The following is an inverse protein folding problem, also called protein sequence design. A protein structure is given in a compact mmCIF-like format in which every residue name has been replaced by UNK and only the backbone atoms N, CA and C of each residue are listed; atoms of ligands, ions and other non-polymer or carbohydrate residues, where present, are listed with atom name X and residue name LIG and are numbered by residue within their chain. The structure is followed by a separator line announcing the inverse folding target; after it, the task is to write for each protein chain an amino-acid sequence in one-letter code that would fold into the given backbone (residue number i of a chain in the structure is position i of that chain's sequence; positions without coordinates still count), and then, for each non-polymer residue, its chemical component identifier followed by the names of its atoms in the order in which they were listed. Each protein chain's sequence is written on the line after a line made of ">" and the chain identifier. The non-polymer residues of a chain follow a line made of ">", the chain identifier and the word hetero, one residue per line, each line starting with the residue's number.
data_IF_830116373472
#
_entry.id   IF_830116373472
#
_cell.length_a   1.000
_cell.length_b   1.000
_cell.length_c   1.000
_cell.angle_alpha   90.00
_cell.angle_beta   90.00
_cell.angle_gamma   90.00
#
_symmetry.space_group_name_H-M   'P 1'
#
loop_
_entity.id
_entity.type
_entity.pdbx_description
1 polymer ?
#
# COMPACT_ATOMS: atom_id res chain seq x y z
N UNK A 1 -1.42 9.04 -1.32
CA UNK A 1 -1.73 8.65 -0.02
C UNK A 1 -1.23 6.64 -0.22
N UNK A 2 -0.35 6.94 -0.64
CA UNK A 2 1.02 5.50 -0.76
C UNK A 2 1.15 4.95 0.20
N UNK A 3 1.80 5.56 0.93
CA UNK A 3 2.96 4.68 2.45
C UNK A 3 1.93 4.05 3.27
N UNK A 4 0.49 4.35 3.54
CA UNK A 4 -0.04 4.05 4.61
C UNK A 4 -0.36 2.43 4.19
N UNK A 5 -0.93 1.79 3.20
CA UNK A 5 -0.94 0.58 2.74
C UNK A 5 0.25 -0.33 2.62
N UNK A 6 1.40 0.07 2.40
CA UNK A 6 2.79 -0.74 1.91
C UNK A 6 3.11 -0.96 3.72
N UNK A 7 2.99 -0.35 4.55
CA UNK A 7 3.27 -0.05 5.99
C UNK A 7 2.61 -1.38 6.32
N UNK A 8 1.54 -1.18 6.57
CA UNK A 8 0.11 -2.68 6.55
C UNK A 8 0.87 -3.70 6.16
N UNK A 9 1.01 -4.13 4.97
CA UNK A 9 1.91 -5.31 4.19
C UNK A 9 2.90 -5.43 4.67
N UNK A 10 4.29 -4.48 5.53
CA UNK A 10 5.34 -4.92 5.38
C UNK A 10 5.04 -5.20 7.03
N UNK A 11 4.64 -4.79 7.79
CA UNK A 11 3.89 -5.41 9.41
C UNK A 11 3.63 -6.66 9.06
N UNK A 12 2.25 -6.76 8.69
CA UNK A 12 1.82 -8.13 8.05
C UNK A 12 2.87 -8.95 7.98
N UNK A 13 3.85 -8.55 6.75
CA UNK A 13 4.72 -10.06 6.47
C UNK A 13 5.77 -9.77 7.84
N UNK A 14 6.34 -9.03 8.58
CA UNK A 14 7.10 -9.03 9.76
C UNK A 14 6.39 -9.90 10.78
N UNK A 15 5.22 -9.51 11.26
CA UNK A 15 3.83 -10.46 12.31
C UNK A 15 3.97 -11.54 12.01
N UNK A 16 4.08 -11.90 10.66
CA UNK A 16 3.90 -13.72 10.13
C UNK A 16 5.34 -14.16 10.42
N UNK A 17 6.25 -13.72 9.81
CA UNK A 17 7.67 -14.20 9.64
C UNK A 17 7.83 -14.27 11.63
N UNK A 18 7.32 -13.69 12.13
CA UNK A 18 7.79 -13.93 13.90
C UNK A 18 6.92 -15.21 14.45
N UNK A 19 5.48 -15.39 13.65
CA UNK A 19 4.84 -16.48 13.98
C UNK A 19 5.40 -17.89 13.71
N UNK A 20 5.97 -17.50 12.08
CA UNK A 20 6.67 -18.55 11.61
C UNK A 20 7.77 -19.18 12.49
N UNK A 21 8.62 -18.11 13.74
CA UNK A 21 9.62 -19.01 14.05
C UNK A 21 9.03 -18.93 15.67
N UNK A 22 8.35 -18.49 15.80
CA UNK A 22 7.71 -18.63 17.63
C UNK A 22 6.73 -20.14 17.80
N UNK A 23 5.64 -20.22 16.79
CA UNK A 23 4.36 -21.37 16.99
C UNK A 23 5.31 -22.29 16.77
N UNK A 24 6.05 -23.10 16.09
CA UNK A 24 5.96 -24.37 15.86
C UNK A 24 6.57 -25.55 17.11
N UNK A 25 7.21 -24.78 17.79
CA UNK A 25 7.81 -25.13 18.97
C UNK A 25 6.42 -25.99 20.15
N UNK A 26 5.86 -24.74 20.23
CA UNK A 26 4.60 -25.18 21.21
C UNK A 26 3.57 -25.30 20.83
N UNK A 27 3.53 -25.19 19.17
CA UNK A 27 2.18 -26.21 18.70
C UNK A 27 2.37 -27.74 19.09
N UNK A 28 3.61 -28.25 18.61
CA UNK A 28 4.08 -29.56 19.07
C UNK A 28 3.64 -29.84 20.44
N UNK A 29 4.33 -29.49 21.39
CA UNK A 29 4.07 -29.25 22.56
C UNK A 29 2.66 -29.21 23.31
N UNK A 30 1.67 -28.46 22.54
CA UNK A 30 0.76 -29.12 22.86
C UNK A 30 -0.66 -29.85 22.27
N UNK A 31 -0.04 -30.31 21.26
CA UNK A 31 -0.40 -31.74 20.23
C UNK A 31 -0.49 -32.85 21.35
N UNK A 32 1.24 -32.74 21.58
CA UNK A 32 1.73 -33.83 22.32
C UNK A 32 1.44 -34.08 23.71
N UNK A 33 0.11 -33.02 24.16
CA UNK A 33 -0.15 -33.05 25.66
C UNK A 33 1.23 -32.68 26.91
N UNK A 34 1.91 -32.82 26.43
CA UNK A 34 3.21 -32.29 27.21
C UNK A 34 3.79 -30.38 27.63
N UNK A 35 2.26 -29.68 27.03
CA UNK A 35 2.42 -28.35 27.08
C UNK A 35 2.32 -28.33 28.93
N UNK A 36 3.70 -27.41 29.57
CA UNK A 36 3.75 -26.89 29.99
C UNK A 36 3.19 -25.18 30.04
N UNK A 37 3.09 -24.48 31.18
CA UNK A 37 2.44 -23.12 31.50
C UNK A 37 3.19 -22.26 30.65
N UNK A 38 4.44 -22.43 30.30
CA UNK A 38 5.41 -21.68 29.54
C UNK A 38 4.96 -21.64 28.30
N UNK A 39 5.11 -22.97 27.52
CA UNK A 39 4.53 -24.09 26.67
C UNK A 39 3.35 -23.12 26.01
N UNK A 40 1.93 -23.06 26.92
CA UNK A 40 0.37 -22.27 26.30
C UNK A 40 0.75 -20.97 26.03
N UNK A 41 1.38 -20.60 26.39
CA UNK A 41 1.92 -18.74 26.95
C UNK A 41 2.24 -18.64 25.44
N UNK A 42 3.71 -19.22 25.15
CA UNK A 42 3.80 -19.20 23.73
C UNK A 42 3.17 -19.29 22.66
N UNK A 43 2.21 -20.75 22.95
CA UNK A 43 0.80 -21.38 21.64
C UNK A 43 -0.18 -20.03 21.55
N UNK A 44 -0.27 -19.28 22.76
CA UNK A 44 -1.43 -18.35 23.15
C UNK A 44 -0.96 -17.23 22.39
N UNK A 45 0.19 -16.82 22.46
CA UNK A 45 1.24 -15.45 21.80
C UNK A 45 1.17 -15.85 19.74
N UNK A 46 1.48 -17.19 19.84
CA UNK A 46 1.76 -17.27 18.75
C UNK A 46 0.06 -16.94 17.43
N UNK A 47 -1.06 -17.42 18.71
CA UNK A 47 -1.93 -17.73 17.77
C UNK A 47 -2.37 -16.50 17.72
N UNK A 48 -1.99 -15.24 18.47
CA UNK A 48 -2.75 -13.64 18.29
C UNK A 48 -1.75 -13.38 17.26
N UNK A 49 -0.24 -13.47 16.95
CA UNK A 49 0.45 -13.12 16.03
C UNK A 49 -0.11 -12.96 14.78
N UNK A 50 -0.38 -14.67 14.55
CA UNK A 50 -1.22 -15.48 13.74
C UNK A 50 -2.41 -14.44 13.01
N UNK A 51 -3.97 -14.05 13.77
CA UNK A 51 -4.80 -13.85 13.63
C UNK A 51 -4.21 -11.83 13.53
N UNK A 52 -3.41 -11.41 14.35
CA UNK A 52 -2.75 -10.01 13.33
C UNK A 52 -2.44 -9.76 12.53
N UNK A 53 -1.44 -10.67 11.90
CA UNK A 53 -0.97 -11.05 10.60
C UNK A 53 -2.22 -10.82 9.31
N UNK A 54 -3.17 -11.75 9.72
CA UNK A 54 -4.14 -12.43 8.56
C UNK A 54 -5.10 -10.69 8.74
N UNK A 55 -5.14 -10.53 9.89
CA UNK A 55 -6.07 -8.92 9.40
C UNK A 55 -5.48 -7.69 9.01
N UNK A 56 -4.09 -7.86 9.38
CA UNK A 56 -3.15 -6.87 8.77
C UNK A 56 -2.95 -6.91 7.29
N UNK A 57 -2.65 -8.10 7.11
CA UNK A 57 -2.85 -8.24 5.39
C UNK A 57 -4.18 -8.46 4.67
N UNK A 58 -5.06 -8.99 5.04
CA UNK A 58 -6.54 -9.06 4.47
C UNK A 58 -6.81 -7.49 4.52
N UNK A 59 -6.63 -6.20 5.31
CA UNK A 59 -7.44 -4.64 5.35
C UNK A 59 -6.19 -3.90 4.39
N UNK A 60 -4.75 -4.41 4.15
CA UNK A 60 -4.05 -3.93 3.40
C UNK A 60 -4.09 -4.59 2.04
N UNK A 61 -4.23 -5.73 1.88
CA UNK A 61 -4.77 -5.74 0.08
C UNK A 61 -6.62 -5.39 -0.24
N UNK A 62 -7.33 -5.36 1.31
CA UNK A 62 -8.85 -4.57 0.41
C UNK A 62 -8.32 -3.07 0.17
N UNK A 63 -7.39 -2.58 0.61
CA UNK A 63 -7.07 -0.86 0.55
C UNK A 63 -6.60 -0.98 -0.88
N UNK A 64 -5.02 -1.80 -1.05
CA UNK A 64 -4.47 -1.46 -2.42
C UNK A 64 -5.62 -2.25 -3.61
N UNK A 65 -6.53 -3.36 -3.71
CA UNK A 65 -7.17 -3.76 -4.20
C UNK A 65 -8.48 -2.53 -4.52
N UNK A 66 -8.49 -1.76 -3.97
CA UNK A 66 -9.51 -0.59 -3.85
C UNK A 66 -9.26 0.69 -4.57
N UNK A 67 -7.42 1.13 -4.38
CA UNK A 67 -6.35 1.72 -4.68
C UNK A 67 -6.52 1.58 -6.46
N UNK A 68 -6.28 0.72 -6.68
CA UNK A 68 -6.05 -0.30 -8.36
C UNK A 68 -7.18 0.13 -8.92
N UNK A 69 -8.55 -0.45 -8.39
CA UNK A 69 -10.04 -0.64 -8.89
C UNK A 69 -10.55 0.66 -9.24
N UNK A 70 -9.84 2.24 -8.39
CA UNK A 70 -10.40 3.54 -8.66
C UNK A 70 -9.72 3.42 -10.05
N UNK A 71 -11.14 4.12 -11.02
CA UNK A 71 -10.22 4.85 -12.07
C UNK A 71 -9.86 5.84 -12.24
N UNK A 72 -8.44 6.32 -12.63
CA UNK A 72 -7.39 7.38 -12.83
C UNK A 72 -8.13 8.55 -13.55
N UNK A 73 -8.33 9.70 -13.42
CA UNK A 73 -9.01 10.58 -14.26
C UNK A 73 -7.99 12.02 -13.48
N UNK A 74 -7.90 12.79 -14.36
CA UNK A 74 -7.24 13.65 -14.68
C UNK A 74 -7.10 14.53 -13.13
N UNK A 75 -8.02 14.22 -12.15
CA UNK A 75 -7.90 15.04 -11.31
C UNK A 75 -7.76 14.12 -9.89
N UNK A 76 -7.01 12.96 -10.12
CA UNK A 76 -6.71 11.74 -9.34
C UNK A 76 -5.47 11.21 -9.81
N UNK A 77 -4.94 11.49 -10.47
CA UNK A 77 -3.46 10.76 -11.17
C UNK A 77 -2.71 11.41 -10.32
N UNK A 78 -1.71 10.74 -9.55
CA UNK A 78 -0.43 11.23 -9.30
C UNK A 78 0.58 12.27 -10.29
N UNK A 79 0.67 13.31 -10.12
CA UNK A 79 1.51 14.19 -10.67
C UNK A 79 2.40 13.50 -11.41
N UNK A 80 2.84 13.05 -12.80
CA UNK A 80 3.94 12.21 -13.37
C UNK A 80 5.22 13.67 -13.60
N UNK A 81 5.46 13.92 -12.94
CA UNK A 81 6.58 14.77 -13.17
C UNK A 81 6.66 15.91 -13.20
N UNK A 82 7.18 16.90 -12.97
CA UNK A 82 7.18 18.25 -13.22
C UNK A 82 6.87 18.31 -14.80
N UNK A 83 5.98 19.26 -15.51
CA UNK A 83 5.63 19.40 -16.85
C UNK A 83 7.02 20.03 -17.45
N UNK A 84 8.22 20.58 -16.76
CA UNK A 84 9.33 20.81 -17.06
C UNK A 84 10.26 19.70 -17.51
N UNK A 85 10.19 18.55 -16.85
CA UNK A 85 10.86 17.33 -17.24
C UNK A 85 10.40 17.16 -17.69
N UNK A 86 9.24 17.06 -18.58
CA UNK A 86 8.25 16.58 -19.98
C UNK A 86 9.57 16.74 -21.05
N UNK A 87 10.36 15.92 -21.68
CA UNK A 87 10.97 15.79 -23.13
C UNK A 87 10.18 16.43 -23.78
N UNK A 88 10.77 17.96 -24.63
CA UNK A 88 9.97 19.01 -25.89
C UNK A 88 8.96 17.69 -26.72
N UNK A 89 8.47 18.00 -26.83
CA UNK A 89 7.29 17.28 -27.87
C UNK A 89 7.27 17.58 -29.29
N UNK A 90 7.61 17.54 -30.76
CA UNK A 90 8.23 17.86 -31.31
C UNK A 90 6.49 18.11 -32.76
N UNK A 91 5.81 17.60 -31.58
CA UNK A 91 4.42 18.02 -32.56
C UNK A 91 3.75 18.88 -31.77
N UNK A 92 4.16 19.65 -30.34
CA UNK A 92 3.69 20.99 -29.82
C UNK A 92 3.50 22.07 -30.94
N UNK A 93 2.11 22.02 -30.80
CA UNK A 93 1.90 23.46 -31.76
C UNK A 93 3.06 24.89 -31.20
N UNK A 94 3.28 25.59 -31.99
CA UNK A 94 4.38 27.08 -31.38
C UNK A 94 3.38 27.81 -31.03
N UNK A 95 3.66 28.03 -29.75
CA UNK A 95 3.17 28.69 -28.53
C UNK A 95 3.02 30.08 -29.14
N UNK A 96 3.61 30.84 -30.04
CA UNK A 96 3.46 31.98 -30.78
C UNK A 96 1.94 32.51 -31.30
N UNK A 97 1.65 31.57 -32.10
CA UNK A 97 0.33 31.32 -32.68
C UNK A 97 -0.80 31.53 -31.22
N UNK A 98 -1.03 30.79 -30.42
CA UNK A 98 -2.20 31.08 -29.42
C UNK A 98 -2.11 32.23 -28.74
N UNK A 99 -1.17 33.28 -28.79
CA UNK A 99 -0.85 34.21 -28.03
C UNK A 99 -1.58 35.54 -28.51
N UNK A 100 -1.73 35.49 -29.81
CA UNK A 100 -2.35 36.43 -30.66
C UNK A 100 -3.84 36.19 -30.35
N UNK A 101 -4.65 35.17 -30.03
CA UNK A 101 -5.70 34.80 -30.23
C UNK A 101 -6.23 34.96 -28.63
N UNK A 102 -6.02 35.51 -27.55
CA UNK A 102 -5.98 35.86 -26.50
C UNK A 102 -5.97 37.67 -26.13
N UNK A 103 -5.38 38.34 -27.13
CA UNK A 103 -5.47 39.30 -27.16
C UNK A 103 -6.49 40.40 -27.16
N UNK A 104 -7.55 39.75 -27.67
CA UNK A 104 -8.90 40.81 -28.30
C UNK A 104 -10.53 40.36 -28.00
N UNK A 105 -10.38 40.21 -26.24
CA UNK A 105 -11.26 40.52 -25.85
C UNK A 105 -11.84 41.13 -24.62
N UNK A 106 -12.22 42.26 -24.65
CA UNK A 106 -12.15 43.23 -23.40
C UNK A 106 -11.96 44.97 -23.59
N UNK A 107 -12.52 45.17 -24.24
CA UNK A 107 -12.82 46.94 -24.53
C UNK A 107 -13.84 47.25 -25.42
N UNK A 108 -15.09 47.67 -24.67
CA UNK A 108 -15.68 48.29 -25.08
C UNK A 108 -16.52 48.58 -23.78
#
# INVERSE_FOLDING_TARGET
>A
MKKKWTILLVLSGLAFAACVVILPRPLVAVAGGEADAGTTVMFVLGLVLLADSLGLLAVGLRLRSRDLNTPRSYDNRDATGLDSDRKPNPYDVPTALNQSQMGHHGGQ
#
